data_IF_189570174542
#
_entry.id   IF_189570174542
#
_cell.length_a   1.000
_cell.length_b   1.000
_cell.length_c   1.000
_cell.angle_alpha   90.00
_cell.angle_beta   90.00
_cell.angle_gamma   90.00
#
_symmetry.space_group_name_H-M   'P 1'
#
loop_
_entity.id
_entity.type
_entity.pdbx_description
1 polymer ?
#
# COMPACT_ATOMS: atom_id res chain seq x y z
N UNK A 1 15.25 -7.14 7.19
CA UNK A 1 16.18 -6.72 6.12
C UNK A 1 15.20 -5.99 5.38
N UNK A 2 15.51 -4.54 4.90
CA UNK A 2 14.81 -4.39 3.71
C UNK A 2 15.21 -4.80 2.58
N UNK A 3 14.99 -5.88 2.24
CA UNK A 3 15.81 -6.75 0.52
C UNK A 3 14.94 -7.20 -0.37
N UNK A 4 14.59 -6.87 -1.35
CA UNK A 4 13.35 -7.36 -2.53
C UNK A 4 13.93 -8.96 -2.65
N UNK A 5 14.75 -9.76 -1.95
CA UNK A 5 15.64 -10.72 -1.26
C UNK A 5 14.60 -11.70 0.02
N UNK A 6 14.08 -11.01 0.69
CA UNK A 6 13.23 -11.20 1.76
C UNK A 6 12.02 -11.75 1.47
N UNK A 7 11.86 -12.93 2.51
CA UNK A 7 10.23 -13.47 2.62
C UNK A 7 9.16 -12.65 2.47
N UNK A 8 8.77 -13.49 1.46
CA UNK A 8 7.53 -12.42 0.78
C UNK A 8 6.34 -12.46 1.93
N UNK A 9 5.30 -12.11 2.94
CA UNK A 9 4.05 -11.87 3.61
C UNK A 9 3.37 -12.00 2.95
N UNK A 10 3.06 -11.10 1.85
CA UNK A 10 2.09 -10.84 1.45
C UNK A 10 2.23 -10.46 -0.11
N UNK A 11 0.88 -9.72 -0.68
CA UNK A 11 0.95 -8.76 -2.54
C UNK A 11 0.00 -7.75 -2.05
N UNK A 12 0.46 -6.57 -2.32
CA UNK A 12 -0.22 -5.50 -2.93
C UNK A 12 -0.88 -5.79 -4.53
N UNK A 13 -2.32 -6.22 -4.63
CA UNK A 13 -2.72 -5.91 -5.48
C UNK A 13 -3.53 -4.84 -5.97
N UNK A 14 -3.74 -3.95 -7.31
CA UNK A 14 -4.49 -2.87 -7.20
C UNK A 14 -3.75 -2.37 -8.74
N UNK A 15 -4.36 -1.00 -8.75
CA UNK A 15 -4.26 -0.05 -9.82
C UNK A 15 -3.60 1.42 -8.87
N UNK A 16 -2.97 2.12 -9.76
CA UNK A 16 -2.87 3.63 -9.49
C UNK A 16 -2.80 4.27 -10.66
N UNK A 17 -3.55 5.36 -10.54
CA UNK A 17 -3.48 6.53 -11.48
C UNK A 17 -2.93 7.67 -11.33
N UNK A 18 -2.66 9.04 -12.29
CA UNK A 18 -2.25 9.98 -11.89
C UNK A 18 -3.46 10.49 -11.70
N UNK A 19 -3.33 11.26 -10.58
CA UNK A 19 -4.54 12.24 -9.95
C UNK A 19 -4.64 13.63 -10.39
N UNK A 20 -3.13 13.81 -10.80
CA UNK A 20 -2.95 15.40 -10.97
C UNK A 20 -2.47 15.45 -12.48
N UNK A 21 -1.92 16.83 -13.16
CA UNK A 21 -1.63 16.92 -14.20
C UNK A 21 -0.19 17.89 -13.69
N UNK A 22 -0.07 18.51 -12.73
CA UNK A 22 1.05 19.38 -12.03
C UNK A 22 1.88 18.53 -10.84
N UNK A 23 1.11 18.08 -10.16
CA UNK A 23 1.58 17.68 -8.70
C UNK A 23 2.23 16.16 -9.37
N UNK A 24 3.21 15.11 -8.37
CA UNK A 24 3.06 13.95 -8.65
C UNK A 24 2.05 13.17 -8.08
N UNK A 25 1.27 13.31 -8.11
CA UNK A 25 -0.18 12.89 -7.08
C UNK A 25 -0.51 11.39 -7.88
N UNK A 26 -0.75 10.58 -6.69
CA UNK A 26 -1.57 9.36 -7.54
C UNK A 26 -3.02 9.32 -6.63
N UNK A 27 -4.19 8.35 -7.59
CA UNK A 27 -5.07 8.05 -6.75
C UNK A 27 -4.50 6.26 -7.02
N UNK A 28 -4.81 5.73 -5.48
CA UNK A 28 -3.90 4.42 -4.74
C UNK A 28 -5.28 4.00 -4.81
N UNK A 29 -5.70 2.16 -5.50
CA UNK A 29 -6.75 1.23 -4.74
C UNK A 29 -6.16 0.39 -5.40
N UNK A 30 -5.83 -0.52 -3.89
CA UNK A 30 -5.38 -1.51 -3.85
C UNK A 30 -6.00 -2.82 -2.47
N UNK A 31 -5.54 -4.12 -2.57
CA UNK A 31 -5.95 -4.68 -1.67
C UNK A 31 -4.62 -5.23 -1.14
N UNK A 32 -4.12 -5.21 0.36
CA UNK A 32 -3.12 -5.98 0.88
C UNK A 32 -3.40 -7.70 1.25
N UNK A 33 -2.77 -8.22 0.54
CA UNK A 33 -3.65 -9.85 0.69
C UNK A 33 -2.00 -10.50 1.57
N UNK A 34 -2.69 -10.88 2.56
CA UNK A 34 -1.48 -11.63 3.30
C UNK A 34 -1.58 -13.22 2.92
N UNK A 35 -0.53 -13.54 3.10
CA UNK A 35 0.07 -15.33 2.45
C UNK A 35 0.68 -15.68 3.80
N UNK A 36 1.25 -15.17 4.78
CA UNK A 36 1.85 -15.81 5.83
C UNK A 36 1.69 -15.56 7.27
N UNK A 37 2.08 -16.46 8.25
CA UNK A 37 1.59 -15.92 9.74
C UNK A 37 0.12 -16.31 9.87
N UNK A 38 -0.45 -15.53 11.23
CA UNK A 38 -1.25 -15.65 11.65
C UNK A 38 -2.17 -15.30 10.80
N UNK A 39 -2.61 -14.22 10.08
CA UNK A 39 -3.12 -13.44 9.07
C UNK A 39 -3.73 -14.20 7.49
N UNK A 40 -2.30 -15.10 7.27
CA UNK A 40 -2.81 -15.67 6.38
C UNK A 40 -3.80 -15.78 5.59
N UNK A 41 -4.26 -15.22 4.66
CA UNK A 41 -5.63 -15.57 3.74
C UNK A 41 -6.38 -14.58 3.90
N UNK A 42 -6.18 -13.83 4.71
CA UNK A 42 -6.63 -11.86 5.21
C UNK A 42 -6.11 -10.96 4.58
N UNK A 43 -6.81 -9.70 4.38
CA UNK A 43 -6.66 -9.01 3.45
C UNK A 43 -7.05 -7.74 3.84
N UNK A 44 -6.69 -6.42 3.45
CA UNK A 44 -6.97 -4.80 4.34
C UNK A 44 -7.28 -4.37 2.63
N UNK A 45 -8.34 -3.74 2.70
CA UNK A 45 -8.53 -2.22 0.75
C UNK A 45 -8.06 -1.31 1.67
N UNK A 46 -6.78 -0.61 0.88
CA UNK A 46 -6.47 0.63 0.68
C UNK A 46 -6.95 1.39 -0.59
N UNK A 47 -7.50 2.89 0.01
CA UNK A 47 -7.75 3.88 -1.22
C UNK A 47 -7.46 5.05 -0.23
N UNK A 48 -6.54 6.11 -1.07
CA UNK A 48 -6.13 7.18 -1.05
C UNK A 48 -5.41 7.83 -2.11
N UNK A 49 -5.27 9.16 -1.57
CA UNK A 49 -4.30 9.96 -2.29
C UNK A 49 -2.84 9.58 -1.98
N UNK A 50 -1.51 9.35 -2.84
CA UNK A 50 -0.64 9.58 -2.68
C UNK A 50 0.09 10.49 -2.92
N UNK A 51 0.60 11.68 -2.51
CA UNK A 51 1.36 13.27 -3.13
C UNK A 51 2.82 12.23 -2.62
N UNK A 52 3.77 11.75 -3.93
CA UNK A 52 4.65 11.21 -3.96
C UNK A 52 5.77 11.97 -3.38
N UNK A 53 5.73 13.29 -3.45
CA UNK A 53 6.78 14.45 -2.84
C UNK A 53 6.63 14.46 -1.36
N UNK A 54 5.54 14.10 -0.80
CA UNK A 54 5.79 13.86 0.39
C UNK A 54 6.38 12.92 1.54
N UNK A 55 7.04 13.37 2.70
CA UNK A 55 8.02 12.58 3.34
C UNK A 55 7.25 10.92 3.88
N UNK A 56 5.72 11.48 4.49
CA UNK A 56 4.65 10.19 4.80
C UNK A 56 3.81 10.66 4.35
N UNK A 57 2.87 9.52 3.84
CA UNK A 57 1.74 9.87 3.26
C UNK A 57 0.67 8.88 3.84
N UNK A 58 -0.72 9.62 4.11
CA UNK A 58 -1.57 8.83 4.77
C UNK A 58 -2.71 8.07 3.98
N UNK A 59 -2.93 6.53 3.93
CA UNK A 59 -4.08 6.51 3.01
C UNK A 59 -5.52 5.59 3.91
N UNK A 60 -6.43 5.71 3.41
CA UNK A 60 -7.71 5.13 4.28
C UNK A 60 -7.71 3.53 3.91
N UNK A 61 -7.81 2.80 5.15
CA UNK A 61 -8.04 1.38 4.97
C UNK A 61 -9.85 1.21 4.77
N UNK A 62 -10.00 0.92 3.82
CA UNK A 62 -12.03 1.46 3.98
C UNK A 62 -12.46 0.08 4.20
N UNK A 63 -11.62 -1.22 4.51
CA UNK A 63 -12.40 -2.74 4.53
C UNK A 63 -11.31 -3.97 4.86
N UNK A 64 -11.52 -4.77 4.88
CA UNK A 64 -10.90 -5.77 5.46
C UNK A 64 -11.12 -7.48 5.03
N UNK A 65 -11.19 -8.26 4.74
CA UNK A 65 -11.57 -9.68 4.90
C UNK A 65 -10.83 -10.84 5.42
N UNK A 66 -11.45 -11.48 5.94
CA UNK A 66 -10.76 -12.80 7.07
C UNK A 66 -10.88 -11.98 8.09
N UNK A 67 -9.77 -12.00 9.38
CA UNK A 67 -9.62 -11.70 10.57
C UNK A 67 -9.78 -10.06 10.56
N UNK A 68 -9.40 -9.01 8.95
CA UNK A 68 -9.98 -7.94 9.14
C UNK A 68 -11.00 -7.54 8.39
N UNK A 69 -12.28 -8.44 8.55
CA UNK A 69 -13.61 -8.03 8.69
C UNK A 69 -13.66 -6.75 9.46
N UNK A 70 -14.89 -5.72 8.15
CA UNK A 70 -15.14 -4.66 8.75
C UNK A 70 -14.11 -3.67 9.26
N UNK A 71 -12.56 -3.73 9.17
CA UNK A 71 -11.17 -2.73 9.39
C UNK A 71 -11.51 -1.50 8.77
N UNK A 72 -11.34 -0.83 9.51
CA UNK A 72 -11.45 0.47 9.17
C UNK A 72 -10.26 1.00 10.19
N UNK A 73 -8.93 2.47 9.28
CA UNK A 73 -7.94 2.80 9.39
C UNK A 73 -7.12 2.99 8.77
N UNK A 74 -5.89 3.54 8.85
CA UNK A 74 -5.00 3.91 7.90
C UNK A 74 -3.66 3.49 7.79
N UNK A 75 -3.10 3.64 6.57
CA UNK A 75 -1.76 3.33 6.12
C UNK A 75 -0.83 4.64 6.25
N UNK A 76 0.54 4.06 6.71
CA UNK A 76 1.51 5.60 6.25
C UNK A 76 2.55 4.99 5.82
N UNK A 77 2.98 5.64 4.71
CA UNK A 77 3.60 4.93 3.43
C UNK A 77 4.79 5.96 3.31
N UNK A 78 6.11 5.61 3.13
CA UNK A 78 7.55 6.47 3.13
C UNK A 78 8.19 5.96 1.80
N UNK A 79 8.38 6.30 1.12
CA UNK A 79 9.30 6.16 -0.20
C UNK A 79 10.67 5.56 0.74
N UNK A 80 11.31 4.84 0.49
CA UNK A 80 12.88 4.07 1.05
C UNK A 80 13.67 4.74 -0.19
N UNK A 81 13.44 4.25 -1.37
CA UNK A 81 13.81 4.32 -2.47
C UNK A 81 13.01 4.57 -4.01
N UNK A 82 13.61 5.34 -4.70
CA UNK A 82 12.71 5.46 -5.78
C UNK A 82 13.80 5.34 -7.34
N UNK A 83 13.48 4.51 -8.00
CA UNK A 83 13.93 4.00 -9.15
C UNK A 83 13.72 3.75 -10.52
N UNK A 84 12.62 4.93 -11.14
CA UNK A 84 11.29 4.65 -11.78
C UNK A 84 11.77 3.67 -12.95
N UNK A 85 11.20 2.95 -12.91
CA UNK A 85 9.77 2.92 -12.43
C UNK A 85 9.25 2.15 -11.35
N UNK A 86 10.24 1.28 -10.42
CA UNK A 86 10.65 0.77 -9.42
C UNK A 86 10.05 1.93 -7.87
N UNK A 87 10.02 1.63 -7.01
CA UNK A 87 9.73 2.09 -5.60
C UNK A 87 9.97 1.24 -4.55
N UNK A 88 10.50 1.49 -3.73
CA UNK A 88 10.67 0.50 -2.23
C UNK A 88 9.17 1.51 -1.31
N UNK A 89 8.60 1.06 -0.94
CA UNK A 89 7.58 1.73 0.19
C UNK A 89 8.02 1.27 1.58
N UNK A 90 7.68 2.28 2.47
CA UNK A 90 7.90 1.65 4.39
C UNK A 90 6.14 2.00 4.66
#
# INVERSE_FOLDING_TARGET
ARSPSSAAVGRAKGQYVWASSGNPELLVTMEVVLTSGPFAGSSVTVVGRDDIAAPVRELSVVGGTGEFRMASGYVLWKTVSLDHPNAILE
#
